data_IF_742681728718
#
_entry.id   IF_742681728718
#
_cell.length_a   1.000
_cell.length_b   1.000
_cell.length_c   1.000
_cell.angle_alpha   90.00
_cell.angle_beta   90.00
_cell.angle_gamma   90.00
#
_symmetry.space_group_name_H-M   'P 1'
#
loop_
_entity.id
_entity.type
_entity.pdbx_description
1 polymer ?
#
# COMPACT_ATOMS: atom_id res chain seq x y z
N UNK A 1 7.94 -14.49 -7.82
CA UNK A 1 8.29 -15.60 -7.88
C UNK A 1 6.72 -16.57 -7.95
N UNK A 2 6.44 -17.91 -7.54
CA UNK A 2 4.98 -18.32 -7.49
C UNK A 2 5.41 -19.43 -6.64
N UNK A 3 5.19 -19.34 -5.31
CA UNK A 3 5.58 -20.07 -4.17
C UNK A 3 4.87 -21.44 -4.56
N UNK A 4 3.90 -21.33 -4.62
CA UNK A 4 2.75 -22.44 -4.82
C UNK A 4 3.41 -23.57 -5.93
N UNK A 5 3.85 -23.08 -6.70
CA UNK A 5 4.41 -23.90 -8.14
C UNK A 5 5.61 -24.38 -7.36
N UNK A 6 6.49 -23.64 -6.69
CA UNK A 6 7.46 -24.13 -6.34
C UNK A 6 7.61 -25.09 -5.31
N UNK A 7 6.34 -24.81 -4.37
CA UNK A 7 5.99 -25.80 -3.47
C UNK A 7 5.65 -27.36 -3.73
N UNK A 8 4.63 -27.17 -5.27
CA UNK A 8 3.85 -28.13 -5.44
C UNK A 8 5.18 -28.88 -6.48
N UNK A 9 6.39 -28.20 -7.59
CA UNK A 9 6.90 -28.94 -8.07
C UNK A 9 8.30 -29.60 -6.97
N UNK A 10 8.09 -28.75 -6.03
CA UNK A 10 9.43 -29.83 -5.00
C UNK A 10 8.81 -30.82 -4.47
N UNK A 11 7.52 -30.86 -4.12
CA UNK A 11 6.78 -32.05 -3.75
C UNK A 11 6.83 -33.13 -4.46
N UNK A 12 6.66 -32.90 -5.84
CA UNK A 12 6.84 -34.12 -6.68
C UNK A 12 8.26 -34.29 -7.32
N UNK A 13 9.29 -33.56 -6.19
CA UNK A 13 10.19 -34.11 -6.74
C UNK A 13 11.63 -33.37 -7.40
N UNK A 14 11.05 -32.40 -8.06
CA UNK A 14 11.81 -31.20 -8.87
C UNK A 14 12.87 -30.62 -8.01
N UNK A 15 14.35 -31.39 -8.43
CA UNK A 15 15.32 -31.21 -7.36
C UNK A 15 15.67 -29.03 -7.98
N UNK A 16 15.22 -28.89 -8.72
CA UNK A 16 15.39 -27.11 -9.18
C UNK A 16 14.27 -26.47 -8.04
N UNK A 17 13.17 -26.48 -8.11
CA UNK A 17 12.19 -26.06 -7.32
C UNK A 17 12.80 -26.27 -5.84
N UNK A 18 13.09 -27.47 -5.22
CA UNK A 18 13.59 -27.26 -4.14
C UNK A 18 14.59 -26.13 -3.66
N UNK A 19 15.97 -26.77 -4.54
CA UNK A 19 16.95 -25.89 -4.53
C UNK A 19 16.49 -24.33 -4.07
N UNK A 20 15.67 -23.66 -5.65
CA UNK A 20 15.14 -22.39 -4.95
C UNK A 20 14.35 -21.78 -4.05
N UNK A 21 13.93 -23.38 -3.58
CA UNK A 21 13.25 -22.92 -2.35
C UNK A 21 14.14 -22.56 -0.48
N UNK A 22 15.02 -23.68 -0.75
CA UNK A 22 15.79 -23.56 0.20
C UNK A 22 16.78 -22.38 0.15
N UNK A 23 17.59 -21.81 -1.28
CA UNK A 23 17.93 -20.74 -1.27
C UNK A 23 17.07 -19.43 -1.07
N UNK A 24 16.45 -19.45 -1.06
CA UNK A 24 15.07 -18.18 -1.48
C UNK A 24 15.24 -18.28 0.24
N UNK A 25 14.59 -19.09 1.30
CA UNK A 25 14.21 -19.19 2.24
C UNK A 25 15.98 -18.51 3.35
N UNK A 26 16.93 -18.84 2.74
CA UNK A 26 18.41 -19.19 3.31
C UNK A 26 18.91 -17.52 3.54
N UNK A 27 18.56 -17.03 2.16
CA UNK A 27 18.02 -15.34 2.46
C UNK A 27 17.48 -14.37 2.75
N UNK A 28 15.88 -15.04 3.22
CA UNK A 28 15.28 -14.49 3.85
C UNK A 28 15.85 -13.74 5.31
N UNK A 29 14.81 -12.57 5.58
CA UNK A 29 14.86 -12.02 6.98
C UNK A 29 13.22 -12.00 7.51
N UNK A 30 13.12 -12.13 8.94
CA UNK A 30 12.39 -12.03 9.65
C UNK A 30 12.01 -10.60 10.21
N UNK A 31 10.68 -10.42 9.41
CA UNK A 31 10.18 -8.74 10.26
C UNK A 31 10.35 -9.16 11.80
N UNK A 32 9.59 -7.59 12.36
CA UNK A 32 9.34 -7.91 13.59
C UNK A 32 7.83 -7.97 13.96
N UNK A 33 6.76 -8.37 12.92
CA UNK A 33 5.94 -8.76 13.30
C UNK A 33 5.34 -10.09 12.61
N UNK A 34 4.17 -10.46 12.93
CA UNK A 34 4.15 -11.89 12.92
C UNK A 34 2.28 -11.54 12.26
N UNK A 35 2.13 -12.81 11.45
CA UNK A 35 0.39 -13.50 11.04
C UNK A 35 -0.02 -13.67 12.13
N UNK A 36 -1.37 -14.10 11.84
CA UNK A 36 -2.46 -14.42 13.00
C UNK A 36 -1.98 -15.96 13.46
N UNK A 37 -1.13 -16.47 13.01
CA UNK A 37 -0.22 -17.61 13.47
C UNK A 37 0.60 -17.54 14.34
N UNK A 38 0.79 -16.58 14.33
CA UNK A 38 2.30 -16.05 14.76
C UNK A 38 3.65 -15.76 14.73
N UNK A 39 3.36 -16.73 13.04
CA UNK A 39 4.95 -16.94 12.08
C UNK A 39 4.74 -15.35 11.89
N UNK A 40 6.68 -15.23 12.32
CA UNK A 40 7.18 -14.15 11.42
C UNK A 40 7.13 -13.47 9.98
N UNK A 41 6.53 -12.43 9.40
CA UNK A 41 6.75 -12.29 8.11
C UNK A 41 8.04 -12.51 7.80
N UNK A 42 8.73 -12.23 6.66
CA UNK A 42 9.73 -12.43 6.16
C UNK A 42 9.85 -11.21 4.47
N UNK A 43 11.01 -11.47 4.40
CA UNK A 43 11.50 -10.62 3.47
C UNK A 43 12.56 -10.99 2.76
N UNK A 44 12.91 -11.26 0.98
CA UNK A 44 14.47 -11.21 0.89
C UNK A 44 14.74 -10.06 0.46
N UNK A 45 16.20 -9.49 1.25
CA UNK A 45 16.50 -8.22 0.63
C UNK A 45 17.62 -8.31 -0.37
N UNK A 46 18.04 -9.68 -0.73
CA UNK A 46 18.82 -9.52 -2.36
C UNK A 46 17.83 -9.72 -3.21
N UNK A 47 16.91 -9.55 -3.06
CA UNK A 47 15.84 -9.25 -4.35
C UNK A 47 15.27 -8.01 -4.74
N UNK A 48 15.64 -7.65 -3.74
CA UNK A 48 15.61 -6.14 -4.11
C UNK A 48 17.01 -5.32 -4.21
N UNK A 49 17.07 -4.64 -4.91
CA UNK A 49 18.55 -3.89 -6.02
C UNK A 49 18.70 -3.07 -5.74
N UNK A 50 19.99 -2.76 -4.64
CA UNK A 50 20.13 -1.26 -4.22
C UNK A 50 20.37 -0.60 -5.25
N UNK A 51 20.36 -0.48 -6.80
CA UNK A 51 20.62 0.14 -7.66
C UNK A 51 19.26 0.84 -7.51
N UNK A 52 17.96 -0.01 -7.43
CA UNK A 52 16.58 0.78 -7.80
C UNK A 52 16.16 1.64 -6.64
N UNK A 53 16.69 1.50 -5.49
CA UNK A 53 16.85 2.24 -4.15
C UNK A 53 17.34 3.22 -4.45
N UNK A 54 18.64 3.98 -5.07
CA UNK A 54 19.55 4.52 -5.65
C UNK A 54 19.16 5.54 -6.93
N UNK A 55 18.04 4.74 -7.87
CA UNK A 55 17.25 5.53 -8.35
C UNK A 55 16.15 5.84 -8.13
N UNK A 56 15.22 5.59 -7.29
CA UNK A 56 14.38 6.13 -6.88
C UNK A 56 14.72 7.35 -5.79
N UNK A 57 15.75 7.39 -5.29
CA UNK A 57 16.12 8.50 -4.54
C UNK A 57 16.87 9.71 -5.18
N UNK A 58 17.31 9.28 -6.35
CA UNK A 58 18.12 10.31 -7.45
C UNK A 58 16.87 10.83 -8.03
N UNK A 59 15.90 10.57 -8.32
CA UNK A 59 14.84 10.62 -8.77
C UNK A 59 13.90 11.47 -7.87
N UNK A 60 13.85 10.95 -6.87
CA UNK A 60 13.06 11.97 -5.54
C UNK A 60 13.70 13.01 -5.37
N UNK A 61 14.92 13.48 -5.57
CA UNK A 61 15.49 14.60 -4.75
C UNK A 61 15.89 15.85 -6.32
N UNK A 62 15.71 15.59 -7.68
CA UNK A 62 15.25 15.84 -9.05
C UNK A 62 13.97 16.55 -8.79
N UNK A 63 13.23 16.02 -8.14
CA UNK A 63 11.59 16.82 -8.58
C UNK A 63 11.13 18.00 -7.49
N UNK A 64 10.88 19.09 -8.69
CA UNK A 64 10.48 20.32 -7.96
C UNK A 64 9.11 20.12 -7.51
N UNK A 65 8.48 20.27 -6.23
CA UNK A 65 6.62 20.78 -6.02
C UNK A 65 6.46 22.15 -6.72
N UNK A 66 7.63 23.32 -7.13
CA UNK A 66 7.11 24.32 -7.26
C UNK A 66 6.48 24.38 -8.39
N UNK A 67 5.10 25.09 -8.44
CA UNK A 67 4.05 24.84 -9.64
C UNK A 67 2.94 23.83 -9.22
N UNK A 68 3.75 22.96 -8.88
CA UNK A 68 2.44 21.81 -8.37
C UNK A 68 1.21 21.58 -7.59
N UNK A 69 0.37 21.77 -7.72
CA UNK A 69 -0.84 22.33 -7.07
C UNK A 69 -1.29 21.09 -5.96
N UNK A 70 -0.90 21.01 -4.88
CA UNK A 70 -1.05 20.12 -4.18
C UNK A 70 -2.62 20.08 -3.86
N UNK A 71 -3.17 20.86 -3.61
CA UNK A 71 -4.64 20.87 -3.62
C UNK A 71 -4.95 19.69 -4.57
N UNK A 72 -4.80 19.82 -6.09
CA UNK A 72 -5.44 19.07 -7.19
C UNK A 72 -4.70 17.85 -6.88
N UNK A 73 -3.29 18.00 -6.35
CA UNK A 73 -2.85 16.10 -6.30
C UNK A 73 -3.66 15.31 -4.80
N UNK A 74 -4.28 16.26 -3.80
CA UNK A 74 -5.04 15.06 -3.38
C UNK A 74 -6.11 15.01 -4.02
N UNK A 75 -6.88 15.71 -4.72
CA UNK A 75 -8.36 15.19 -5.04
C UNK A 75 -7.88 14.21 -5.94
N UNK A 76 -6.82 14.30 -7.08
CA UNK A 76 -6.44 13.44 -7.84
C UNK A 76 -5.83 11.86 -7.08
N UNK A 77 -5.08 11.57 -5.96
CA UNK A 77 -5.01 10.82 -5.15
C UNK A 77 -6.23 10.16 -4.62
N UNK A 78 -6.86 10.99 -4.03
CA UNK A 78 -8.43 10.31 -3.51
C UNK A 78 -9.27 9.48 -5.15
N UNK A 79 -9.40 10.40 -5.75
CA UNK A 79 -10.07 10.09 -6.85
C UNK A 79 -9.41 8.56 -7.43
N UNK A 80 -8.00 8.55 -7.39
CA UNK A 80 -7.55 7.12 -8.14
C UNK A 80 -7.84 6.08 -6.88
N UNK A 81 -7.85 6.55 -5.54
CA UNK A 81 -7.86 4.95 -4.70
C UNK A 81 -8.99 4.62 -4.50
N UNK A 82 -10.13 5.64 -4.70
CA UNK A 82 -11.76 4.86 -4.72
C UNK A 82 -11.93 4.47 -6.31
N UNK A 83 -11.39 4.27 -7.26
CA UNK A 83 -11.03 3.72 -8.56
C UNK A 83 -10.99 2.51 -8.19
N UNK A 84 -9.80 2.26 -7.60
CA UNK A 84 -9.56 0.97 -7.63
C UNK A 84 -10.54 0.32 -6.65
N UNK A 85 -10.92 1.09 -5.45
CA UNK A 85 -12.37 0.17 -5.01
C UNK A 85 -13.99 0.18 -5.63
N UNK A 86 -13.30 0.05 -7.04
CA UNK A 86 -14.73 0.23 -7.85
C UNK A 86 -15.57 1.52 -7.64
N UNK A 87 -15.39 2.83 -7.25
CA UNK A 87 -16.02 3.98 -7.65
C UNK A 87 -16.30 4.26 -9.08
N UNK A 88 -17.52 4.64 -9.71
CA UNK A 88 -17.30 4.51 -11.01
C UNK A 88 -17.52 6.08 -11.62
N UNK A 89 -17.28 6.94 -10.47
CA UNK A 89 -17.21 8.34 -10.88
C UNK A 89 -15.93 8.37 -11.80
N UNK A 90 -16.16 9.12 -12.60
CA UNK A 90 -15.26 9.69 -13.96
C UNK A 90 -14.37 10.81 -13.76
N UNK A 91 -13.71 11.30 -14.35
CA UNK A 91 -12.72 12.39 -14.52
C UNK A 91 -13.34 13.91 -14.28
N UNK A 92 -14.50 14.15 -15.40
CA UNK A 92 -15.29 15.20 -15.51
C UNK A 92 -15.86 15.66 -14.31
N UNK A 93 -17.13 14.46 -13.91
CA UNK A 93 -17.63 14.37 -12.42
C UNK A 93 -16.67 14.95 -11.46
N UNK A 94 -15.16 14.54 -10.89
CA UNK A 94 -14.46 14.64 -10.18
C UNK A 94 -14.44 16.14 -9.87
N UNK A 95 -14.71 17.34 -11.41
CA UNK A 95 -14.54 18.53 -10.69
C UNK A 95 -16.23 18.92 -10.39
N UNK A 96 -17.25 18.65 -10.25
CA UNK A 96 -18.51 18.36 -9.74
C UNK A 96 -18.32 18.33 -8.18
N UNK A 97 -17.55 17.25 -7.54
CA UNK A 97 -17.55 17.22 -6.40
C UNK A 97 -16.83 18.04 -5.84
N UNK A 98 -15.70 18.54 -6.34
CA UNK A 98 -14.47 19.73 -5.43
C UNK A 98 -15.11 20.91 -5.90
N UNK A 99 -15.42 21.32 -7.05
CA UNK A 99 -15.96 22.76 -7.23
C UNK A 99 -17.11 23.28 -7.08
N UNK A 100 -17.92 22.11 -7.76
CA UNK A 100 -19.56 22.14 -7.16
C UNK A 100 -20.05 22.09 -6.10
N UNK A 101 -19.28 21.16 -5.25
CA UNK A 101 -19.52 20.24 -4.11
C UNK A 101 -21.12 20.03 -3.57
N UNK A 102 -21.08 19.01 -4.92
CA UNK A 102 -22.43 18.00 -5.03
C UNK A 102 -21.44 16.79 -5.70
N UNK A 103 -22.19 16.05 -4.38
CA UNK A 103 -22.00 14.42 -4.27
C UNK A 103 -23.09 13.45 -5.02
N UNK A 104 -23.71 13.00 -6.07
CA UNK A 104 -24.31 12.54 -6.49
C UNK A 104 -24.79 11.26 -6.46
N UNK A 105 -23.42 10.23 -6.11
CA UNK A 105 -23.60 8.82 -6.33
C UNK A 105 -22.42 8.50 -5.15
N UNK A 106 -22.67 6.82 -4.80
CA UNK A 106 -21.45 6.55 -3.50
C UNK A 106 -20.26 6.91 -3.90
N UNK A 107 -20.24 7.00 -4.80
CA UNK A 107 -18.58 6.93 -5.51
C UNK A 107 -17.86 8.25 -5.32
N UNK A 108 -19.06 9.17 -5.79
CA UNK A 108 -18.82 10.52 -5.04
C UNK A 108 -17.89 10.68 -3.50
N UNK A 109 -19.05 10.04 -2.80
CA UNK A 109 -18.87 10.30 -1.24
C UNK A 109 -17.73 9.85 -0.94
N UNK A 110 -17.51 8.38 -1.35
CA UNK A 110 -15.95 7.91 -1.53
C UNK A 110 -14.96 8.74 -1.56
N UNK A 111 -14.97 9.06 -2.88
CA UNK A 111 -14.13 10.67 -3.02
C UNK A 111 -13.61 11.22 -1.87
N UNK A 112 -14.77 12.32 -1.72
CA UNK A 112 -14.80 12.94 -0.91
C UNK A 112 -14.33 12.90 0.59
N UNK A 113 -14.96 11.99 1.24
CA UNK A 113 -14.44 11.26 2.31
C UNK A 113 -12.99 10.87 2.13
N UNK A 114 -12.39 10.35 1.05
CA UNK A 114 -10.86 9.72 1.11
C UNK A 114 -10.34 11.58 0.99
N UNK A 115 -10.54 12.18 0.52
CA UNK A 115 -9.96 14.03 0.46
C UNK A 115 -10.14 14.24 2.10
N UNK A 116 -10.95 14.28 2.43
CA UNK A 116 -11.30 14.41 3.97
C UNK A 116 -10.11 13.83 5.01
N UNK A 117 -10.25 12.55 4.69
CA UNK A 117 -9.31 11.75 5.16
C UNK A 117 -7.99 12.31 5.16
N UNK A 118 -6.89 12.56 4.03
CA UNK A 118 -5.96 13.30 3.82
C UNK A 118 -6.00 14.60 4.50
N UNK A 119 -6.78 15.26 4.55
CA UNK A 119 -6.51 16.77 5.36
C UNK A 119 -7.05 16.39 7.28
N UNK A 120 -7.44 15.45 7.41
CA UNK A 120 -7.20 15.02 8.46
C UNK A 120 -6.03 14.66 9.27
N UNK A 121 -5.34 13.51 7.94
CA UNK A 121 -3.60 13.30 8.14
C UNK A 121 -2.90 14.40 8.22
N UNK A 122 -2.92 15.60 7.52
CA UNK A 122 -2.21 16.62 7.04
C UNK A 122 -1.97 17.41 8.92
N UNK A 123 -3.67 17.94 9.57
CA UNK A 123 -3.23 18.24 10.51
C UNK A 123 -3.31 17.65 11.84
N UNK A 124 -3.19 16.38 11.94
CA UNK A 124 -3.07 15.39 12.94
C UNK A 124 -1.76 15.23 13.30
N UNK A 125 -1.53 15.05 14.67
CA UNK A 125 0.44 15.18 14.47
C UNK A 125 0.35 13.64 15.17
N UNK A 126 -0.63 12.96 15.76
CA UNK A 126 -0.62 11.11 16.24
C UNK A 126 -0.83 10.24 15.12
N UNK A 127 0.04 9.36 15.51
CA UNK A 127 -0.64 8.11 14.52
C UNK A 127 -0.70 6.67 15.22
N UNK A 128 -1.94 6.75 15.95
CA UNK A 128 -2.06 5.82 16.86
C UNK A 128 -3.13 5.05 16.43
N UNK A 129 -4.29 4.49 17.62
CA UNK A 129 -5.11 3.88 17.32
C UNK A 129 -6.67 4.77 16.83
N UNK A 130 -6.48 5.56 17.90
CA UNK A 130 -7.78 6.43 17.81
C UNK A 130 -7.76 7.70 16.74
N UNK A 131 -6.45 7.86 16.27
CA UNK A 131 -6.09 8.46 14.91
C UNK A 131 -6.72 7.51 13.43
N UNK A 132 -6.42 6.30 13.47
CA UNK A 132 -6.73 5.03 12.64
C UNK A 132 -8.40 5.06 13.10
N UNK A 133 -9.12 4.91 13.69
CA UNK A 133 -10.15 4.55 14.17
C UNK A 133 -11.31 5.80 13.67
N UNK A 134 -10.66 7.29 13.86
CA UNK A 134 -10.95 8.51 13.67
C UNK A 134 -11.16 8.31 11.93
N UNK A 135 -9.83 7.85 11.28
CA UNK A 135 -9.73 7.93 9.74
C UNK A 135 -10.81 6.95 9.48
N UNK A 136 -10.62 5.80 9.65
CA UNK A 136 -11.80 4.75 9.43
C UNK A 136 -13.01 5.69 9.26
N UNK A 137 -13.87 5.56 10.61
CA UNK A 137 -14.99 7.03 10.39
C UNK A 137 -15.21 7.66 9.24
N UNK A 138 -14.04 8.45 8.98
CA UNK A 138 -13.82 9.75 7.85
C UNK A 138 -14.01 8.88 6.65
N UNK A 139 -13.46 7.62 6.06
CA UNK A 139 -13.55 7.58 5.50
C UNK A 139 -14.73 6.43 4.80
N UNK A 140 -15.30 6.26 6.02
CA UNK A 140 -16.37 5.04 5.06
C UNK A 140 -17.99 6.04 5.93
N UNK A 141 -18.31 6.60 6.02
CA UNK A 141 -19.08 7.89 6.29
C UNK A 141 -19.91 7.53 5.29
N UNK A 142 -21.04 6.74 5.45
CA UNK A 142 -22.63 7.17 4.41
C UNK A 142 -22.19 6.15 3.09
N UNK A 143 -21.15 5.13 3.56
CA UNK A 143 -20.63 4.58 2.19
C UNK A 143 -20.45 3.03 2.91
N UNK A 144 -20.47 2.68 3.69
CA UNK A 144 -19.82 1.40 4.15
C UNK A 144 -20.53 0.35 4.10
N UNK A 145 -19.54 -0.74 2.94
CA UNK A 145 -20.29 -1.99 2.50
C UNK A 145 -20.84 -2.82 3.52
N UNK A 146 -20.11 -2.93 4.87
CA UNK A 146 -20.48 -4.17 5.24
C UNK A 146 -20.46 -3.64 7.00
N UNK A 147 -21.59 -3.01 6.98
CA UNK A 147 -22.12 -1.95 8.53
C UNK A 147 -22.04 -3.04 9.42
N UNK A 148 -22.91 -4.25 9.24
CA UNK A 148 -23.30 -5.02 10.45
C UNK A 148 -22.14 -5.80 11.42
N UNK A 149 -20.64 -5.86 10.43
CA UNK A 149 -19.86 -6.26 11.29
C UNK A 149 -18.47 -5.50 11.81
N UNK A 150 -18.84 -4.29 11.54
CA UNK A 150 -18.89 -2.87 12.41
C UNK A 150 -18.76 -2.83 13.98
N UNK A 151 -17.40 -3.29 15.03
CA UNK A 151 -17.34 -2.83 16.22
C UNK A 151 -16.98 -1.90 16.59
N UNK A 152 -16.86 -1.39 18.11
CA UNK A 152 -16.20 -0.36 18.56
C UNK A 152 -14.83 0.50 18.39
N UNK A 153 -14.35 -0.77 17.69
CA UNK A 153 -12.83 -0.44 17.37
C UNK A 153 -12.38 -0.85 15.59
N UNK A 154 -12.61 -2.31 15.10
CA UNK A 154 -12.24 -2.94 14.55
C UNK A 154 -13.42 -3.90 14.53
N UNK A 155 -13.66 -4.42 13.26
CA UNK A 155 -14.41 -5.01 13.05
C UNK A 155 -14.91 -6.59 13.67
N UNK A 156 -16.33 -7.14 13.93
CA UNK A 156 -16.53 -8.54 14.63
C UNK A 156 -16.75 -9.79 14.50
N UNK A 157 -16.97 -9.47 12.81
CA UNK A 157 -16.63 -10.36 11.74
C UNK A 157 -15.83 -10.82 11.03
N UNK A 158 -16.00 -12.18 10.42
CA UNK A 158 -14.78 -12.70 9.06
C UNK A 158 -15.04 -11.76 8.21
N UNK A 159 -13.70 -11.65 7.52
CA UNK A 159 -13.92 -10.81 6.11
C UNK A 159 -12.62 -12.10 5.28
N UNK A 160 -13.21 -11.93 3.98
CA UNK A 160 -12.53 -13.06 3.20
C UNK A 160 -12.66 -11.70 2.49
N UNK A 161 -11.06 -11.45 1.48
CA UNK A 161 -10.72 -10.68 0.50
C UNK A 161 -10.16 -11.21 -0.87
N UNK A 162 -11.08 -11.48 -1.56
CA UNK A 162 -10.61 -12.45 -3.05
C UNK A 162 -10.20 -13.68 -2.23
N UNK A 163 -8.80 -14.42 -1.99
CA UNK A 163 -8.48 -15.84 -1.77
C UNK A 163 -8.01 -15.64 -0.09
N UNK A 164 -8.15 -14.63 0.58
CA UNK A 164 -7.23 -14.36 1.63
C UNK A 164 -8.20 -13.92 2.70
N UNK A 165 -8.22 -14.98 3.39
CA UNK A 165 -9.15 -15.54 4.42
C UNK A 165 -8.09 -14.16 6.04
N UNK A 166 -8.80 -12.83 6.14
CA UNK A 166 -8.15 -12.27 7.38
C UNK A 166 -8.07 -12.55 8.70
N UNK A 167 -7.22 -12.50 9.47
CA UNK A 167 -7.65 -12.94 11.02
C UNK A 167 -8.43 -12.49 11.41
N UNK A 168 -8.60 -13.44 12.56
CA UNK A 168 -10.46 -13.87 13.42
C UNK A 168 -10.34 -12.19 14.16
N UNK A 169 -11.45 -11.94 14.49
CA UNK A 169 -11.56 -10.27 14.91
C UNK A 169 -11.05 -10.14 17.01
N UNK A 170 -10.82 -11.54 16.88
CA UNK A 170 -9.85 -11.68 18.41
C UNK A 170 -8.78 -11.51 18.36
N UNK A 171 -7.79 -11.56 17.33
CA UNK A 171 -6.40 -11.50 16.88
C UNK A 171 -6.66 -9.55 17.12
N UNK A 172 -7.04 -8.89 16.20
CA UNK A 172 -7.42 -7.74 15.53
C UNK A 172 -6.10 -6.63 16.40
N UNK A 173 -6.73 -6.79 17.77
CA UNK A 173 -5.76 -5.93 18.54
C UNK A 173 -4.30 -6.24 19.13
N UNK A 174 -4.18 -7.51 18.98
CA UNK A 174 -2.74 -7.71 18.93
C UNK A 174 -2.00 -7.46 17.65
N UNK A 175 -2.96 -7.69 16.48
CA UNK A 175 -2.11 -7.38 15.34
C UNK A 175 -1.56 -5.74 15.07
N UNK A 176 -2.50 -4.78 15.24
CA UNK A 176 -2.48 -3.83 15.42
C UNK A 176 -1.90 -3.20 16.68
N UNK A 177 -1.29 -3.75 17.49
CA UNK A 177 -0.25 -3.61 18.12
C UNK A 177 1.14 -3.55 17.66
N UNK A 178 1.16 -4.50 16.81
CA UNK A 178 2.30 -5.06 16.26
C UNK A 178 2.58 -3.91 15.32
N UNK A 179 1.37 -3.72 14.40
CA UNK A 179 1.38 -2.52 13.66
C UNK A 179 2.32 -1.31 13.97
N UNK A 180 1.51 -0.58 14.99
CA UNK A 180 1.83 0.42 15.46
C UNK A 180 3.49 0.29 16.33
N UNK A 181 3.60 -0.66 16.66
CA UNK A 181 5.16 -0.93 17.48
C UNK A 181 6.08 -0.83 16.10
N UNK A 182 5.57 -0.98 14.95
CA UNK A 182 6.59 -1.99 13.52
C UNK A 182 6.36 -0.18 13.52
N UNK A 183 5.71 0.50 12.97
CA UNK A 183 5.13 2.19 12.55
C UNK A 183 6.31 3.35 13.09
N UNK A 184 6.21 2.74 14.41
CA UNK A 184 7.12 3.84 15.26
C UNK A 184 8.54 3.32 15.36
N UNK A 185 8.89 1.94 15.49
CA UNK A 185 10.34 1.34 15.54
C UNK A 185 11.47 1.23 14.71
N UNK A 186 12.24 1.44 14.80
CA UNK A 186 13.23 1.99 13.94
C UNK A 186 14.27 0.71 13.37
N UNK A 187 13.32 -0.04 12.64
CA UNK A 187 13.67 -1.44 12.79
C UNK A 187 14.06 -1.68 10.96
N UNK A 188 13.67 -1.05 9.98
CA UNK A 188 13.69 -0.76 8.61
C UNK A 188 14.16 0.85 8.31
N UNK A 189 15.54 0.70 8.45
CA UNK A 189 16.14 2.51 7.98
C UNK A 189 15.56 2.68 6.49
N UNK A 190 15.24 2.19 5.65
CA UNK A 190 14.92 2.48 3.69
C UNK A 190 13.18 2.65 4.26
N UNK A 191 12.71 4.25 3.92
CA UNK A 191 11.02 4.17 4.03
C UNK A 191 10.25 3.71 2.95
N UNK A 192 11.26 3.68 1.58
CA UNK A 192 9.73 3.16 0.84
C UNK A 192 9.61 1.51 1.22
N UNK A 193 10.68 0.72 1.61
CA UNK A 193 10.48 -1.09 1.62
C UNK A 193 9.79 -0.83 3.21
N UNK A 194 9.90 0.00 4.66
CA UNK A 194 9.05 0.10 5.29
C UNK A 194 7.64 0.40 4.81
N UNK A 195 7.30 1.69 4.23
CA UNK A 195 5.83 1.61 3.53
C UNK A 195 5.46 0.85 3.31
N UNK A 196 5.90 0.24 2.61
CA UNK A 196 5.24 -1.30 1.54
C UNK A 196 4.70 -2.49 2.42
N UNK A 197 6.53 -2.42 3.32
CA UNK A 197 5.73 -3.60 4.86
C UNK A 197 4.14 -3.09 5.46
N UNK A 198 4.23 -1.91 5.86
CA UNK A 198 3.08 -1.52 6.41
C UNK A 198 2.00 -1.30 5.68
N UNK A 199 1.74 -1.31 4.30
CA UNK A 199 0.78 -1.59 3.58
C UNK A 199 0.52 -2.82 3.75
N UNK A 200 1.48 -3.65 3.00
CA UNK A 200 0.73 -4.72 3.09
C UNK A 200 0.73 -5.49 4.71
N UNK A 201 0.94 -5.34 5.40
CA UNK A 201 0.38 -5.59 7.14
C UNK A 201 -1.39 -5.13 6.75
N UNK A 202 -1.34 -3.83 7.20
CA UNK A 202 -2.56 -3.74 6.99
C UNK A 202 -3.51 -4.00 5.75
N UNK A 203 -3.35 -4.50 4.93
CA UNK A 203 -4.37 -4.81 3.81
C UNK A 203 -4.43 -6.37 4.65
N UNK A 204 -3.30 -7.32 5.13
CA UNK A 204 -3.75 -8.50 5.21
C UNK A 204 -4.87 -8.61 6.65
N UNK A 205 -4.55 -7.91 7.34
CA UNK A 205 -4.94 -7.70 8.59
C UNK A 205 -6.71 -6.97 8.38
N UNK A 206 -6.78 -6.40 7.47
CA UNK A 206 -8.25 -6.47 7.73
C UNK A 206 -8.90 -5.52 8.81
N UNK A 207 -8.57 -4.82 9.17
CA UNK A 207 -8.99 -4.34 10.77
C UNK A 207 -10.65 -3.62 10.47
N UNK A 208 -10.80 -3.75 9.42
CA UNK A 208 -12.46 -2.89 9.94
C UNK A 208 -13.03 -3.58 8.65
N UNK A 209 -14.84 -3.53 8.68
CA UNK A 209 -15.14 -3.61 7.92
C UNK A 209 -15.63 -3.41 6.61
N UNK A 210 -15.01 -1.91 6.40
CA UNK A 210 -15.02 -1.25 4.80
C UNK A 210 -13.73 -0.38 4.83
N UNK A 211 -12.98 0.00 3.71
CA UNK A 211 -11.97 1.10 3.44
C UNK A 211 -10.66 0.66 3.54
N UNK A 212 -10.73 -0.73 4.44
CA UNK A 212 -9.01 -1.13 4.37
C UNK A 212 -7.61 -1.03 3.21
N UNK A 213 -8.54 -1.06 2.26
CA UNK A 213 -7.64 -0.41 0.99
C UNK A 213 -7.18 0.84 0.49
N UNK A 214 -8.31 2.10 1.20
CA UNK A 214 -7.84 3.72 1.21
C UNK A 214 -7.08 3.58 2.08
N UNK A 215 -7.35 3.23 3.35
CA UNK A 215 -6.40 3.66 4.23
C UNK A 215 -5.54 3.19 3.81
N UNK A 216 -4.63 1.91 3.81
CA UNK A 216 -3.66 1.65 3.42
C UNK A 216 -2.74 2.25 2.65
N UNK A 217 -3.53 3.08 1.00
CA UNK A 217 -3.10 3.97 0.79
C UNK A 217 -1.95 4.93 1.29
N UNK A 218 -3.60 5.84 2.17
CA UNK A 218 -3.23 7.24 2.91
C UNK A 218 -2.16 6.98 4.01
N UNK A 219 -2.09 5.64 4.51
CA UNK A 219 -1.03 5.07 5.29
C UNK A 219 0.23 5.45 4.78
N UNK A 220 0.59 4.99 3.73
CA UNK A 220 1.68 4.57 2.75
C UNK A 220 2.14 5.83 2.53
N UNK A 221 1.29 7.16 2.12
CA UNK A 221 1.53 8.46 1.22
C UNK A 221 2.04 9.06 2.74
N UNK A 222 1.28 8.79 3.63
CA UNK A 222 1.59 9.71 5.31
C UNK A 222 2.98 8.82 5.71
N UNK A 223 3.31 7.86 5.88
CA UNK A 223 4.39 7.74 5.93
C UNK A 223 5.77 7.74 5.35
N UNK A 224 5.07 7.99 4.51
CA UNK A 224 6.60 8.34 3.60
C UNK A 224 7.17 9.85 3.40
N UNK A 225 6.22 10.59 3.16
CA UNK A 225 5.89 12.21 4.15
C UNK A 225 6.70 12.39 5.65
N UNK A 226 6.32 11.62 6.48
CA UNK A 226 6.75 11.82 7.64
C UNK A 226 8.40 11.12 7.89
N UNK A 227 8.68 10.21 6.97
CA UNK A 227 9.81 10.19 6.79
C UNK A 227 10.54 11.13 6.50
N UNK A 228 10.48 12.54 6.47
CA UNK A 228 11.16 13.46 5.55
C UNK A 228 10.88 13.12 4.18
N UNK A 229 9.67 12.74 3.19
CA UNK A 229 9.73 12.71 1.73
C UNK A 229 8.82 13.56 1.76
N UNK A 230 8.65 14.66 1.81
CA UNK A 230 7.55 15.76 1.73
C UNK A 230 6.98 15.82 0.27
N UNK A 231 7.90 15.70 -0.18
CA UNK A 231 7.03 15.83 -1.97
C UNK A 231 6.10 15.06 -2.34
N UNK A 232 6.47 13.72 -1.57
CA UNK A 232 4.77 12.83 -1.71
C UNK A 232 3.82 13.52 -1.19
N UNK A 233 3.54 14.54 -1.10
CA UNK A 233 2.39 14.99 -0.62
C UNK A 233 1.50 15.67 -2.11
N UNK A 234 2.79 15.91 -3.27
CA UNK A 234 2.33 15.94 -4.47
C UNK A 234 2.12 15.39 -5.57
N UNK A 235 2.65 13.94 -4.92
CA UNK A 235 3.04 12.62 -5.56
C UNK A 235 1.06 11.85 -5.60
N UNK A 236 0.66 11.13 -7.08
CA UNK A 236 0.04 10.56 -7.14
C UNK A 236 0.29 9.14 -7.01
N UNK A 237 0.30 8.29 -6.16
CA UNK A 237 0.77 7.15 -5.97
C UNK A 237 -0.41 6.34 -6.45
N UNK A 238 -1.47 6.63 -5.92
CA UNK A 238 -2.94 5.77 -5.92
C UNK A 238 -3.25 5.66 -7.56
N UNK A 239 -2.92 6.74 -8.45
CA UNK A 239 -2.63 6.82 -9.61
C UNK A 239 -2.26 5.30 -10.42
N UNK A 240 -0.67 5.73 -9.99
CA UNK A 240 0.17 3.99 -10.58
C UNK A 240 -0.40 2.53 -10.16
N UNK A 241 -0.86 2.87 -9.01
CA UNK A 241 -1.50 1.38 -8.14
C UNK A 241 -3.06 1.31 -9.34
N UNK A 242 -4.03 2.58 -9.61
CA UNK A 242 -4.90 2.05 -10.29
C UNK A 242 -5.04 1.17 -12.12
N UNK A 243 -3.52 2.29 -12.72
CA UNK A 243 -3.20 1.67 -13.81
C UNK A 243 -2.48 0.26 -13.62
N UNK A 244 -2.20 0.19 -13.03
CA UNK A 244 -2.08 -0.63 -12.94
C UNK A 244 -2.34 -2.06 -11.80
N UNK A 245 -4.19 -2.41 -11.36
CA UNK A 245 -4.69 -2.62 -10.16
C UNK A 245 -4.41 -3.85 -10.35
N UNK A 246 -4.37 -5.12 -12.10
CA UNK A 246 -4.30 -6.41 -11.71
C UNK A 246 -2.56 -6.66 -11.04
N UNK A 247 -1.97 -6.07 -11.55
CA UNK A 247 -0.58 -6.21 -10.84
C UNK A 247 -0.37 -6.16 -9.10
N UNK A 248 -1.39 -4.76 -8.83
CA UNK A 248 -1.33 -4.85 -7.76
C UNK A 248 -2.25 -5.94 -6.61
N UNK A 249 -2.82 -6.19 -7.27
CA UNK A 249 -3.96 -7.66 -6.48
C UNK A 249 -3.01 -8.96 -6.64
N UNK A 250 -2.36 -9.12 -7.92
CA UNK A 250 -1.49 -10.41 -7.89
C UNK A 250 -0.17 -10.26 -6.72
N UNK A 251 0.68 -8.83 -6.43
CA UNK A 251 1.81 -9.05 -5.68
C UNK A 251 1.20 -9.07 -4.37
N UNK A 252 -0.07 -9.28 -4.14
CA UNK A 252 -0.70 -8.79 -2.92
C UNK A 252 -1.11 -11.24 -2.24
N UNK A 253 -1.98 -11.00 -3.42
CA UNK A 253 -2.11 -12.68 -3.63
C UNK A 253 -0.87 -13.16 -3.66
N UNK A 254 0.44 -13.15 -4.30
CA UNK A 254 1.42 -13.68 -4.26
C UNK A 254 2.27 -14.09 -2.70
N UNK A 255 2.10 -12.41 -1.94
CA UNK A 255 2.97 -12.32 -0.70
C UNK A 255 2.15 -13.43 -0.05
N UNK A 256 1.19 -13.34 0.19
CA UNK A 256 -0.28 -13.86 0.87
C UNK A 256 0.34 -15.48 1.03
N UNK A 257 0.33 -16.18 -0.34
CA UNK A 257 0.59 -17.67 -0.57
C UNK A 257 2.16 -17.82 -0.65
N UNK A 258 3.04 -16.81 -0.02
CA UNK A 258 4.23 -17.51 0.08
C UNK A 258 5.20 -17.47 1.38
N UNK A 259 4.83 -17.88 1.92
CA UNK A 259 5.15 -18.70 3.48
C UNK A 259 5.58 -17.83 4.38
N UNK A 260 4.51 -16.44 4.10
CA UNK A 260 4.82 -14.81 4.83
C UNK A 260 5.83 -14.12 4.21
N UNK A 261 6.61 -14.95 3.26
CA UNK A 261 7.51 -14.01 2.54
C UNK A 261 6.75 -13.00 1.44
N UNK A 262 6.99 -11.72 1.53
CA UNK A 262 6.48 -10.58 1.38
C UNK A 262 6.87 -10.12 0.46
N UNK A 263 8.23 -10.16 -0.40
CA UNK A 263 9.11 -9.34 -0.96
C UNK A 263 8.29 -9.24 -2.29
N UNK A 264 7.34 -9.80 -2.77
CA UNK A 264 6.41 -9.56 -4.41
C UNK A 264 6.16 -8.05 -4.03
N UNK A 265 5.28 -8.16 -2.60
CA UNK A 265 4.31 -7.08 -2.29
C UNK A 265 5.67 -5.93 -2.40
N UNK A 266 6.44 -6.33 -1.48
CA UNK A 266 8.00 -4.93 -1.40
C UNK A 266 8.21 -4.48 -3.01
N UNK A 267 8.36 -5.64 -3.67
CA UNK A 267 8.80 -4.77 -4.82
C UNK A 267 8.17 -4.68 -5.64
N UNK A 268 6.65 -4.96 -5.88
CA UNK A 268 5.51 -4.14 -6.64
C UNK A 268 5.45 -2.69 -5.92
N UNK A 269 5.46 -2.53 -4.74
CA UNK A 269 5.59 -1.06 -3.92
C UNK A 269 6.41 -0.07 -5.05
N UNK A 270 7.46 -1.24 -4.95
CA UNK A 270 8.83 0.26 -4.91
C UNK A 270 9.31 0.16 -6.58
N UNK A 271 8.60 -0.54 -7.25
CA UNK A 271 7.89 -0.37 -8.74
C UNK A 271 7.42 0.65 -8.81
N UNK A 272 5.72 1.00 -7.98
CA UNK A 272 5.06 1.53 -8.68
C UNK A 272 5.89 3.23 -7.85
N UNK A 273 6.72 3.13 -6.38
CA UNK A 273 7.20 4.49 -6.69
C UNK A 273 8.43 4.94 -7.66
N UNK A 274 8.62 3.86 -8.18
CA UNK A 274 9.42 4.54 -9.16
C UNK A 274 8.67 4.79 -10.90
N UNK A 275 7.91 4.09 -11.28
CA UNK A 275 7.24 4.61 -11.90
C UNK A 275 6.69 6.37 -11.65
N UNK A 276 5.91 6.33 -10.59
CA UNK A 276 5.50 7.67 -10.23
C UNK A 276 6.25 8.71 -10.29
N UNK A 277 7.15 8.57 -9.72
CA UNK A 277 8.55 9.40 -9.94
C UNK A 277 9.01 9.78 -11.32
N UNK A 278 9.06 8.70 -12.04
CA UNK A 278 9.48 9.25 -13.28
C UNK A 278 8.68 9.31 -14.18
N UNK A 279 7.18 9.05 -14.13
CA UNK A 279 5.78 9.70 -14.74
C UNK A 279 6.07 11.28 -14.54
N UNK A 280 6.42 12.26 -12.91
CA UNK A 280 6.38 13.43 -12.70
C UNK A 280 7.65 14.22 -13.43
N UNK A 281 8.87 13.77 -13.18
CA UNK A 281 10.10 14.33 -13.86
C UNK A 281 9.85 14.30 -15.66
N UNK A 282 9.50 12.99 -16.41
CA UNK A 282 8.86 13.11 -17.29
C UNK A 282 8.33 14.45 -18.06
N UNK A 283 7.53 14.24 -16.74
CA UNK A 283 6.45 15.80 -17.54
C UNK A 283 7.05 17.38 -17.29
N UNK A 284 7.93 17.05 -16.16
CA UNK A 284 8.58 18.30 -15.95
C UNK A 284 9.57 18.39 -17.01
N UNK A 285 9.86 17.98 -18.15
CA UNK A 285 10.76 17.84 -18.79
C UNK A 285 12.20 18.08 -18.49
N UNK A 286 12.25 17.31 -17.49
CA UNK A 286 13.92 16.63 -16.85
C UNK A 286 14.25 15.41 -17.69
N UNK A 287 15.13 15.51 -17.75
CA UNK A 287 16.35 14.66 -18.32
C UNK A 287 16.28 13.20 -17.31
N UNK A 288 15.49 12.18 -17.35
CA UNK A 288 15.70 11.24 -16.36
C UNK A 288 16.73 10.20 -16.95
N UNK A 289 17.96 10.27 -16.18
CA UNK A 289 19.30 9.01 -16.49
C UNK A 289 18.50 7.84 -15.58
N UNK A 290 18.33 6.63 -15.99
CA UNK A 290 18.10 5.37 -14.95
C UNK A 290 18.94 4.73 -15.64
N UNK A 291 19.77 3.80 -14.59
CA UNK A 291 21.08 3.04 -14.75
C UNK A 291 20.78 1.63 -15.32
N UNK A 292 19.14 1.32 -14.95
CA UNK A 292 19.07 -0.10 -15.24
C UNK A 292 17.15 -0.07 -15.59
N UNK A 293 17.71 -1.33 -16.14
CA UNK A 293 16.06 -1.84 -17.42
C UNK A 293 15.38 -2.95 -16.43
N UNK A 294 14.42 -2.48 -15.28
CA UNK A 294 13.58 -2.79 -14.53
C UNK A 294 13.03 -3.44 -14.93
N UNK A 295 12.72 -3.82 -16.41
CA UNK A 295 11.33 -4.45 -16.67
C UNK A 295 12.41 -6.30 -16.81
N UNK A 296 13.34 -5.70 -16.71
CA UNK A 296 14.20 -7.34 -17.02
C UNK A 296 14.39 -7.88 -15.29
N UNK A 297 13.98 -7.15 -14.52
CA UNK A 297 14.04 -7.46 -13.39
C UNK A 297 13.21 -7.80 -12.38
N UNK A 298 11.94 -6.95 -12.63
CA UNK A 298 10.54 -7.54 -11.96
C UNK A 298 9.75 -8.05 -13.49
N UNK A 299 9.69 -9.20 -14.05
CA UNK A 299 8.72 -9.52 -15.08
C UNK A 299 7.42 -9.56 -14.56
#
# INVERSE_FOLDING_TARGET
MNYKVLERDARLGDYYSKKLLEERFAQSEALPIRDALGYSLTWCPCAVPSALLEDIDKMYRQISITGIDTEVSIEEESFHSCRIEGAATTQEELFNIFKAKRTESKGDKMILNTYRAVKYLNITKKRDESTLIQLWKIVTDGVCNNPGIAGEKFRSGVVTVGTHEAPEPELLEYCMLQFFQFYHGANISQPYIKAAILHFYFVYMHPFCDGNGRIARLLTTDFLIRSGLDNFSALTLSKTINETAPAYYQALENSENSFHDITSFIQYILKTVYDNLYEVLSNQNKHVVTYTDWEKIFP
#
